data_IF_030392755111
#
_entry.id   IF_030392755111
#
_cell.length_a   1.000
_cell.length_b   1.000
_cell.length_c   1.000
_cell.angle_alpha   90.00
_cell.angle_beta   90.00
_cell.angle_gamma   90.00
#
_symmetry.space_group_name_H-M   'P 1'
#
loop_
_entity.id
_entity.type
_entity.pdbx_description
1 polymer ?
#
# COMPACT_ATOMS: atom_id res chain seq x y z
N UNK A 1 -25.01 -28.90 24.51
CA UNK A 1 -26.02 -27.37 24.26
C UNK A 1 -25.45 -26.45 24.20
N UNK A 2 -25.41 -26.00 23.05
CA UNK A 2 -24.51 -24.72 22.69
C UNK A 2 -24.68 -23.93 23.65
N UNK A 3 -23.68 -23.07 24.62
CA UNK A 3 -24.18 -21.35 25.65
C UNK A 3 -23.99 -20.58 25.10
N UNK A 4 -24.26 -20.19 23.75
CA UNK A 4 -24.06 -19.03 23.27
C UNK A 4 -25.33 -19.41 21.80
N UNK A 5 -26.33 -18.10 21.66
CA UNK A 5 -27.47 -17.84 20.72
C UNK A 5 -26.51 -17.52 19.98
N UNK A 6 -26.05 -18.55 18.34
CA UNK A 6 -25.90 -17.96 17.25
C UNK A 6 -26.88 -17.19 16.39
N UNK A 7 -26.17 -15.63 16.03
CA UNK A 7 -27.04 -14.68 14.95
C UNK A 7 -27.02 -15.59 13.62
N UNK A 8 -27.92 -15.38 13.02
CA UNK A 8 -28.14 -15.56 11.03
C UNK A 8 -27.12 -14.99 10.96
N UNK A 9 -26.31 -16.28 9.86
CA UNK A 9 -25.32 -15.77 9.23
C UNK A 9 -25.43 -14.52 8.66
N UNK A 10 -26.50 -14.63 7.56
CA UNK A 10 -26.73 -13.08 6.85
C UNK A 10 -26.49 -11.80 7.73
N UNK A 11 -26.78 -11.86 9.12
CA UNK A 11 -27.01 -10.68 10.34
C UNK A 11 -25.70 -10.75 10.70
N UNK A 12 -24.52 -11.72 10.32
CA UNK A 12 -23.44 -11.90 11.23
C UNK A 12 -22.35 -11.31 10.54
N UNK A 13 -22.38 -11.07 9.49
CA UNK A 13 -20.87 -10.33 8.90
C UNK A 13 -21.34 -9.02 9.07
N UNK A 14 -21.47 -8.32 9.85
CA UNK A 14 -20.79 -6.97 9.82
C UNK A 14 -19.49 -6.71 10.61
N UNK A 15 -18.24 -6.42 9.40
CA UNK A 15 -17.34 -6.28 10.04
C UNK A 15 -16.84 -4.73 10.83
N UNK A 16 -15.91 -4.92 11.53
CA UNK A 16 -15.51 -3.43 12.16
C UNK A 16 -14.48 -3.18 12.42
N UNK A 17 -14.49 -2.33 12.00
CA UNK A 17 -12.49 -1.53 11.83
C UNK A 17 -12.13 -1.36 13.10
N UNK A 18 -10.74 -2.70 13.54
CA UNK A 18 -9.81 -2.76 14.46
C UNK A 18 -8.96 -1.28 14.51
N UNK A 19 -8.91 -0.82 13.25
CA UNK A 19 -7.39 0.46 13.39
C UNK A 19 -8.04 1.20 12.11
N UNK A 20 -7.61 2.52 11.89
CA UNK A 20 -7.58 3.46 10.90
C UNK A 20 -6.45 3.65 10.48
N UNK A 21 -5.43 3.56 9.54
CA UNK A 21 -4.39 3.70 8.73
C UNK A 21 -4.30 4.95 8.82
N UNK A 22 -2.97 5.52 9.29
CA UNK A 22 -2.80 6.57 8.77
C UNK A 22 -0.84 6.75 8.19
N UNK A 23 -1.22 7.02 6.72
CA UNK A 23 -0.17 6.40 5.85
C UNK A 23 0.45 7.90 5.18
N UNK A 24 1.69 7.25 4.63
CA UNK A 24 2.85 8.03 3.62
C UNK A 24 1.85 8.10 2.52
N UNK A 25 1.03 7.80 1.97
CA UNK A 25 0.02 7.45 0.59
C UNK A 25 -1.13 8.36 1.36
N UNK A 26 -1.31 9.13 0.49
CA UNK A 26 -2.77 10.24 1.11
C UNK A 26 -3.51 9.95 -0.27
N UNK A 27 -3.72 9.64 -1.68
CA UNK A 27 -4.25 8.92 -2.52
C UNK A 27 -3.68 7.65 -3.16
N UNK A 28 -4.53 7.13 -4.11
CA UNK A 28 -4.22 6.08 -5.25
C UNK A 28 -2.53 6.17 -5.98
N UNK A 29 -2.49 7.12 -6.56
CA UNK A 29 -1.42 7.39 -7.38
C UNK A 29 0.00 7.70 -6.58
N UNK A 30 0.96 6.56 -7.13
CA UNK A 30 1.66 6.46 -5.98
C UNK A 30 1.64 5.41 -5.51
N UNK A 31 1.17 4.55 -5.00
CA UNK A 31 0.64 3.49 -4.24
C UNK A 31 1.50 2.37 -4.71
N UNK A 32 2.08 1.69 -4.11
CA UNK A 32 2.64 0.50 -4.70
C UNK A 32 1.69 -0.26 -4.75
N UNK A 33 1.34 -1.70 -6.29
CA UNK A 33 0.56 -2.40 -6.53
C UNK A 33 0.38 -3.02 -5.83
N UNK A 34 1.48 -3.79 -5.04
CA UNK A 34 1.55 -5.19 -4.40
C UNK A 34 2.46 -4.54 -3.40
N UNK A 35 2.55 -4.86 -2.13
CA UNK A 35 2.88 -4.58 -0.62
C UNK A 35 5.08 -5.45 -0.90
N UNK A 36 5.90 -4.76 -0.52
CA UNK A 36 7.27 -5.22 -0.36
C UNK A 36 8.05 -4.20 -1.53
N UNK A 37 7.04 -3.59 -2.40
CA UNK A 37 7.53 -2.59 -3.29
C UNK A 37 8.44 -1.72 -2.99
N UNK A 38 7.70 -0.78 -1.63
CA UNK A 38 7.93 0.05 -1.30
C UNK A 38 8.62 0.48 0.04
N UNK A 39 10.22 0.14 -0.04
CA UNK A 39 10.67 -0.81 1.75
C UNK A 39 10.59 0.90 2.73
N UNK A 40 10.25 2.12 2.02
CA UNK A 40 10.20 3.17 2.82
C UNK A 40 8.94 3.47 3.25
N UNK A 41 8.31 3.06 2.80
CA UNK A 41 6.49 3.35 3.06
C UNK A 41 6.41 2.45 4.43
N UNK A 42 5.37 3.79 5.22
CA UNK A 42 5.14 3.81 6.74
C UNK A 42 3.99 4.45 6.91
N UNK A 43 3.64 3.42 8.02
CA UNK A 43 2.14 3.90 8.13
C UNK A 43 1.90 3.72 9.85
N UNK A 44 0.80 4.26 10.01
CA UNK A 44 0.47 4.57 11.63
C UNK A 44 -0.58 3.40 11.99
N UNK A 45 -0.88 2.52 12.25
CA UNK A 45 -2.42 1.97 12.56
C UNK A 45 -2.72 2.68 13.88
N UNK A 46 -3.91 3.49 13.38
CA UNK A 46 -4.40 3.93 14.99
C UNK A 46 -5.33 2.97 15.50
N UNK A 47 -5.32 2.28 16.19
CA UNK A 47 -5.95 1.20 17.11
C UNK A 47 -7.04 1.90 17.72
N UNK A 48 -8.53 1.15 16.95
CA UNK A 48 -10.03 2.15 17.81
C UNK A 48 -10.26 1.29 19.31
N UNK A 49 -10.95 1.57 19.83
CA UNK A 49 -11.64 1.65 21.01
C UNK A 49 -12.78 0.41 20.82
N UNK A 50 -13.05 -0.40 21.00
CA UNK A 50 -12.90 -1.43 22.52
C UNK A 50 -11.53 -1.96 22.30
N UNK A 51 -10.50 -1.69 20.90
CA UNK A 51 -9.60 -2.96 20.71
C UNK A 51 -8.18 -2.08 20.99
N UNK A 52 -8.31 -0.87 21.74
CA UNK A 52 -7.05 0.15 22.07
C UNK A 52 -6.38 -0.85 23.39
N UNK A 53 -6.48 -2.20 23.63
CA UNK A 53 -5.90 -2.92 24.57
C UNK A 53 -4.73 -3.51 24.44
N UNK A 54 -3.59 -3.03 25.63
CA UNK A 54 -2.09 -3.53 24.71
C UNK A 54 -2.03 -5.17 24.91
N UNK A 55 -2.63 -5.84 25.95
CA UNK A 55 -2.96 -7.02 26.25
C UNK A 55 -3.26 -7.72 25.16
N UNK A 56 -4.05 -7.17 23.81
CA UNK A 56 -4.54 -7.61 22.95
C UNK A 56 -3.74 -8.16 22.00
N UNK A 57 -2.52 -7.40 22.66
CA UNK A 57 -0.89 -7.10 21.27
C UNK A 57 0.04 -7.86 22.24
N UNK A 58 0.08 -8.20 23.09
CA UNK A 58 0.59 -9.14 23.82
C UNK A 58 1.63 -10.14 23.17
N UNK A 59 3.09 -10.05 22.94
CA UNK A 59 3.71 -10.86 22.51
C UNK A 59 3.98 -10.92 20.37
N UNK A 60 3.49 -9.92 19.85
CA UNK A 60 3.05 -9.24 18.42
C UNK A 60 4.34 -8.63 18.19
N UNK A 61 5.40 -8.30 19.51
CA UNK A 61 6.56 -7.96 19.22
C UNK A 61 8.06 -8.81 18.83
N UNK A 62 7.49 -10.28 18.69
CA UNK A 62 8.32 -11.56 18.45
C UNK A 62 8.31 -11.63 16.96
N UNK A 63 6.76 -11.12 16.50
CA UNK A 63 6.79 -11.05 14.99
C UNK A 63 7.15 -9.78 13.97
N UNK A 64 8.13 -10.30 13.32
CA UNK A 64 8.87 -9.51 12.67
C UNK A 64 7.91 -8.37 11.24
N UNK A 65 6.76 -9.73 10.88
CA UNK A 65 5.96 -9.44 9.79
C UNK A 65 4.69 -9.70 9.90
N UNK A 66 3.42 -8.92 9.90
CA UNK A 66 2.33 -8.97 10.11
C UNK A 66 1.44 -9.63 8.97
N UNK A 67 0.26 -10.19 8.47
CA UNK A 67 -0.49 -10.01 8.07
C UNK A 67 -1.67 -8.83 7.99
N UNK A 68 -2.09 -8.32 7.37
CA UNK A 68 -3.52 -6.78 7.56
C UNK A 68 -4.48 -7.47 6.65
N UNK A 69 -5.46 -7.58 7.33
CA UNK A 69 -6.83 -8.14 6.40
C UNK A 69 -7.62 -6.37 6.81
N UNK A 70 -7.65 -5.73 5.44
CA UNK A 70 -8.07 -4.32 5.16
C UNK A 70 -9.44 -4.25 4.21
N UNK A 71 -10.07 -3.17 4.23
CA UNK A 71 -10.93 -2.73 3.46
C UNK A 71 -10.67 -1.77 2.45
N UNK A 72 -11.02 -2.01 1.10
CA UNK A 72 -10.33 -1.14 0.14
C UNK A 72 -11.39 -0.12 -0.22
N UNK A 73 -11.53 0.86 1.38
CA UNK A 73 -12.40 1.73 1.24
C UNK A 73 -13.71 3.04 0.02
N UNK A 74 -11.91 2.58 -0.68
CA UNK A 74 -12.36 3.76 -1.82
C UNK A 74 -12.71 3.20 -3.45
N UNK A 75 -12.88 1.52 -2.88
CA UNK A 75 -13.16 0.59 -3.98
C UNK A 75 -14.57 -0.06 -3.76
N UNK A 76 -15.16 0.60 -2.54
CA UNK A 76 -16.55 -0.15 -2.41
C UNK A 76 -17.48 0.68 -3.68
N UNK A 77 -18.77 -0.57 -4.10
CA UNK A 77 -19.33 0.06 -5.16
C UNK A 77 -20.64 -0.77 -4.35
N UNK A 78 -21.43 0.28 -5.32
CA UNK A 78 -23.04 -0.47 -4.67
C UNK A 78 -23.33 -1.99 -5.97
N UNK A 79 -22.62 -1.73 -6.96
CA UNK A 79 -22.66 -2.82 -8.02
C UNK A 79 -21.23 -3.53 -8.32
N UNK A 80 -21.37 -4.74 -8.16
CA UNK A 80 -19.74 -5.27 -8.34
C UNK A 80 -20.04 -5.59 -9.81
N UNK A 81 -19.10 -6.02 -10.66
CA UNK A 81 -18.28 -6.83 -11.81
C UNK A 81 -17.80 -7.90 -12.27
N UNK A 82 -17.97 -8.99 -12.61
CA UNK A 82 -17.48 -10.71 -12.48
C UNK A 82 -16.12 -10.40 -13.08
N UNK A 83 -15.86 -9.61 -14.08
CA UNK A 83 -14.49 -8.93 -14.50
C UNK A 83 -13.66 -7.67 -14.35
N UNK A 84 -12.61 -7.67 -14.46
CA UNK A 84 -11.55 -6.69 -14.54
C UNK A 84 -10.28 -6.80 -15.32
N UNK A 85 -9.99 -5.07 -15.77
CA UNK A 85 -8.40 -5.24 -16.73
C UNK A 85 -7.32 -4.65 -15.93
N UNK A 86 -6.68 -6.21 -15.59
CA UNK A 86 -5.41 -5.93 -14.93
C UNK A 86 -4.17 -4.72 -16.17
N UNK A 87 -3.66 -3.93 -15.18
CA UNK A 87 -2.55 -3.37 -15.72
C UNK A 87 -1.66 -3.71 -16.09
N UNK A 88 -0.78 -5.02 -15.45
CA UNK A 88 -0.25 -5.81 -16.37
C UNK A 88 -0.40 -6.69 -17.06
N UNK A 89 -1.75 -7.12 -17.60
CA UNK A 89 -2.07 -7.61 -18.97
C UNK A 89 -1.98 -6.88 -20.34
N UNK A 90 -1.49 -5.17 -20.20
CA UNK A 90 -1.98 -4.15 -21.01
C UNK A 90 -3.43 -3.45 -20.86
N UNK A 91 -4.48 -4.10 -20.18
CA UNK A 91 -5.35 -3.38 -19.82
C UNK A 91 -6.66 -3.52 -20.82
N UNK A 92 -6.15 -4.52 -21.92
CA UNK A 92 -7.13 -4.91 -23.06
C UNK A 92 -7.44 -6.19 -22.44
N UNK A 93 -6.54 -7.36 -21.72
CA UNK A 93 -7.43 -8.53 -21.77
C UNK A 93 -7.93 -8.58 -20.14
N UNK A 94 -9.56 -9.10 -20.35
CA UNK A 94 -10.26 -9.15 -19.19
C UNK A 94 -9.89 -10.34 -18.52
N UNK A 95 -10.14 -10.75 -18.09
CA UNK A 95 -9.74 -11.42 -16.02
C UNK A 95 -11.05 -11.55 -15.12
N UNK A 96 -11.32 -12.23 -14.33
CA UNK A 96 -11.96 -12.62 -13.46
C UNK A 96 -10.93 -12.13 -12.49
N UNK A 97 -12.75 -11.12 -11.58
CA UNK A 97 -12.10 -10.90 -10.38
C UNK A 97 -11.55 -11.58 -9.60
N UNK A 98 -11.90 -13.00 -9.49
CA UNK A 98 -11.39 -13.92 -8.45
C UNK A 98 -9.88 -14.61 -8.56
N UNK A 99 -9.62 -14.58 -10.12
CA UNK A 99 -8.41 -14.72 -11.13
C UNK A 99 -7.53 -13.66 -10.68
N UNK A 100 -7.92 -12.66 -9.75
CA UNK A 100 -7.14 -11.40 -9.94
C UNK A 100 -6.82 -10.75 -8.32
N UNK A 101 -6.10 -9.65 -8.15
CA UNK A 101 -5.76 -9.21 -7.15
C UNK A 101 -6.57 -7.80 -6.90
N UNK A 102 -7.42 -7.44 -8.17
CA UNK A 102 -8.33 -5.96 -8.25
C UNK A 102 -8.86 -5.22 -7.10
N UNK A 103 -9.31 -4.62 -6.59
CA UNK A 103 -9.64 -3.67 -5.01
C UNK A 103 -11.20 -4.07 -5.82
N UNK A 104 -11.84 -3.78 -7.06
CA UNK A 104 -12.85 -3.91 -7.06
C UNK A 104 -13.66 -5.49 -7.32
N UNK A 105 -14.14 -5.69 -5.91
CA UNK A 105 -14.37 -6.98 -5.40
C UNK A 105 -15.72 -6.95 -4.89
N UNK A 106 -16.85 -8.72 -4.54
CA UNK A 106 -17.51 -8.24 -4.17
C UNK A 106 -17.47 -7.78 -2.70
N UNK A 107 -16.34 -8.59 -1.84
CA UNK A 107 -16.30 -8.04 -0.94
C UNK A 107 -15.02 -7.26 -0.74
N UNK A 108 -14.49 -5.98 -0.89
CA UNK A 108 -13.66 -5.24 -0.91
C UNK A 108 -12.32 -5.51 0.04
N UNK A 109 -12.39 -6.66 0.41
CA UNK A 109 -11.23 -6.98 1.17
C UNK A 109 -10.06 -7.38 0.82
N UNK A 110 -9.26 -6.50 1.05
CA UNK A 110 -7.34 -6.58 0.73
C UNK A 110 -6.42 -7.29 1.70
N UNK A 111 -5.73 -7.76 1.57
CA UNK A 111 -4.87 -8.71 2.15
C UNK A 111 -3.22 -8.43 2.48
N UNK A 112 -2.11 -7.48 3.23
CA UNK A 112 -1.24 -7.12 2.69
C UNK A 112 -0.49 -8.02 3.68
N UNK A 113 1.22 -8.93 3.44
CA UNK A 113 2.05 -8.55 4.17
C UNK A 113 2.98 -7.47 4.66
N UNK A 114 3.26 -6.71 5.93
CA UNK A 114 3.92 -5.97 6.25
C UNK A 114 5.19 -5.98 7.27
N UNK A 115 5.80 -4.91 7.64
CA UNK A 115 6.88 -5.30 8.75
C UNK A 115 6.38 -4.27 9.76
N UNK A 116 6.30 -5.32 11.54
CA UNK A 116 6.51 -4.74 11.66
C UNK A 116 7.34 -3.90 12.51
N UNK A 117 7.03 -2.31 12.90
CA UNK A 117 8.01 -1.88 13.60
C UNK A 117 7.55 -1.40 14.91
N UNK A 118 6.48 -2.38 15.57
CA UNK A 118 6.35 -2.26 17.08
C UNK A 118 5.12 -1.22 17.61
N UNK A 119 4.39 -1.59 18.97
CA UNK A 119 3.39 -1.05 19.44
C UNK A 119 4.45 0.35 20.48
N UNK A 120 2.94 1.38 20.37
CA UNK A 120 3.30 2.05 20.98
C UNK A 120 2.14 3.20 21.67
N UNK A 121 1.98 3.36 22.78
CA UNK A 121 0.84 4.92 23.07
C UNK A 121 1.21 6.61 22.43
N UNK A 122 0.95 6.87 21.89
CA UNK A 122 1.07 8.40 21.03
C UNK A 122 -0.26 8.99 21.61
N UNK A 123 0.06 10.08 22.21
CA UNK A 123 -0.80 11.17 22.72
C UNK A 123 -2.13 10.17 23.39
N UNK A 124 -2.76 9.46 23.87
CA UNK A 124 -3.31 8.57 24.78
C UNK A 124 -3.71 7.64 23.87
N UNK A 125 -3.43 7.50 22.55
CA UNK A 125 -3.91 6.21 21.80
C UNK A 125 -2.89 5.14 21.63
N UNK A 126 -3.16 4.22 21.13
CA UNK A 126 -2.74 2.83 20.96
C UNK A 126 -2.47 2.64 19.21
N UNK A 127 -1.27 2.48 18.88
CA UNK A 127 -0.89 2.82 17.55
C UNK A 127 0.28 1.62 17.48
N UNK A 128 0.26 0.74 16.21
CA UNK A 128 1.09 0.03 15.95
C UNK A 128 1.58 0.05 14.37
N UNK A 129 2.90 0.47 14.67
CA UNK A 129 3.73 1.33 13.08
C UNK A 129 4.42 0.05 12.62
N UNK A 130 3.66 0.13 11.19
CA UNK A 130 4.21 -0.49 10.17
C UNK A 130 5.47 -0.41 9.02
N UNK A 131 5.93 -0.88 8.45
CA UNK A 131 6.43 -0.38 7.19
C UNK A 131 6.08 -1.45 5.61
N UNK A 132 6.45 -1.40 4.62
CA UNK A 132 6.07 -1.97 3.19
C UNK A 132 5.02 -2.11 2.81
N UNK A 133 4.12 -1.41 3.08
CA UNK A 133 2.74 -1.87 3.14
C UNK A 133 2.38 -1.42 1.71
N UNK A 134 1.00 -1.22 1.68
CA UNK A 134 0.30 -0.62 0.12
C UNK A 134 -1.09 0.09 0.73
N UNK A 135 -1.10 0.73 1.65
CA UNK A 135 -2.55 0.91 2.38
C UNK A 135 -2.37 2.61 1.81
N UNK A 136 -3.75 3.38 1.84
CA UNK A 136 -3.63 4.73 1.58
C UNK A 136 -3.87 5.44 3.16
N UNK A 137 -4.21 6.15 3.02
CA UNK A 137 -4.94 7.09 4.06
C UNK A 137 -6.36 6.61 4.72
N UNK A 138 -6.50 6.90 5.88
CA UNK A 138 -7.55 6.24 6.28
C UNK A 138 -8.11 4.64 6.16
N UNK A 139 -7.40 3.92 5.51
CA UNK A 139 -7.70 2.49 5.00
C UNK A 139 -8.09 2.06 6.03
N UNK A 140 -9.48 1.75 6.36
CA UNK A 140 -10.29 0.57 7.41
C UNK A 140 -9.03 -0.57 7.33
N UNK A 141 -8.39 -0.78 9.29
CA UNK A 141 -7.77 -2.50 9.08
C UNK A 141 -8.77 -3.22 9.93
N UNK A 142 -9.00 -4.41 9.40
CA UNK A 142 -10.24 -5.13 10.37
C UNK A 142 -9.50 -6.47 10.94
N UNK A 143 -8.13 -7.07 10.56
CA UNK A 143 -7.75 -8.04 11.73
C UNK A 143 -6.44 -7.71 11.39
N UNK A 144 -5.46 -8.04 12.51
CA UNK A 144 -3.88 -8.13 12.45
C UNK A 144 -3.48 -9.61 13.24
N UNK A 145 -2.59 -10.10 11.97
CA UNK A 145 -2.20 -11.57 12.48
C UNK A 145 -0.72 -12.06 12.56
N UNK A 146 0.01 -12.10 12.78
CA UNK A 146 1.45 -12.38 13.07
C UNK A 146 1.61 -13.52 12.05
N UNK A 147 2.26 -13.06 10.91
CA UNK A 147 2.91 -13.57 9.30
C UNK A 147 3.90 -15.22 10.67
N UNK A 148 3.35 -16.34 9.60
CA UNK A 148 3.90 -17.36 10.48
C UNK A 148 4.89 -18.47 9.03
N UNK A 149 6.30 -18.19 9.00
CA UNK A 149 7.06 -18.43 8.02
C UNK A 149 6.56 -20.13 6.70
N UNK A 150 6.43 -20.59 8.15
CA UNK A 150 6.10 -22.34 8.01
C UNK A 150 4.82 -22.90 6.93
N UNK A 151 3.79 -21.86 7.50
CA UNK A 151 2.58 -22.05 7.03
C UNK A 151 2.12 -20.97 6.26
N UNK A 152 2.28 -19.72 6.11
CA UNK A 152 2.24 -18.90 4.75
C UNK A 152 2.75 -18.56 3.65
N UNK A 153 3.97 -19.42 3.88
CA UNK A 153 5.25 -19.35 3.20
C UNK A 153 5.38 -20.55 2.18
N UNK A 154 4.71 -19.76 0.65
CA UNK A 154 4.71 -20.99 -0.58
C UNK A 154 5.52 -21.10 -1.46
N UNK A 155 6.85 -21.52 -1.63
CA UNK A 155 7.83 -21.08 -2.56
C UNK A 155 7.55 -21.05 -3.74
N UNK A 156 7.11 -22.08 -4.35
CA UNK A 156 6.84 -22.93 -5.26
C UNK A 156 5.18 -22.72 -5.85
N UNK A 157 4.93 -21.48 -5.30
CA UNK A 157 3.30 -20.94 -5.76
C UNK A 157 3.27 -20.10 -7.00
N UNK A 158 2.95 -20.87 -8.33
CA UNK A 158 2.58 -20.14 -9.46
C UNK A 158 1.40 -19.08 -9.70
N UNK A 159 1.54 -18.14 -10.84
CA UNK A 159 0.66 -17.46 -11.36
C UNK A 159 1.13 -17.17 -12.25
N UNK A 160 0.10 -17.92 -13.83
CA UNK A 160 0.55 -17.72 -15.29
C UNK A 160 0.48 -16.58 -15.55
N UNK A 161 0.31 -15.20 -14.96
CA UNK A 161 -0.07 -14.36 -15.96
C UNK A 161 0.69 -12.86 -14.93
N UNK A 162 1.90 -13.31 -13.75
CA UNK A 162 2.33 -12.63 -13.06
C UNK A 162 3.49 -13.53 -11.82
N UNK A 163 4.04 -14.23 -12.65
CA UNK A 163 4.97 -15.16 -11.62
C UNK A 163 6.41 -14.34 -11.48
N UNK A 164 6.77 -13.04 -11.78
CA UNK A 164 7.86 -12.41 -11.69
C UNK A 164 7.90 -11.10 -10.73
N UNK A 165 8.16 -10.47 -9.66
CA UNK A 165 8.27 -9.24 -9.81
C UNK A 165 8.32 -8.07 -10.93
N UNK A 166 7.81 -6.95 -10.70
CA UNK A 166 8.70 -5.68 -11.94
C UNK A 166 10.35 -5.74 -11.56
N UNK A 167 10.76 -6.16 -12.84
CA UNK A 167 12.55 -6.17 -12.73
C UNK A 167 13.10 -4.68 -13.23
N UNK A 168 11.68 -4.04 -13.82
CA UNK A 168 12.59 -2.75 -14.47
C UNK A 168 12.36 -1.64 -13.30
N UNK A 169 13.60 -0.97 -12.98
CA UNK A 169 13.80 -0.04 -11.84
C UNK A 169 13.70 1.38 -12.91
N UNK A 170 13.31 2.20 -13.22
CA UNK A 170 14.02 3.73 -13.46
C UNK A 170 15.26 4.15 -12.53
N UNK A 171 16.31 5.01 -13.24
CA UNK A 171 16.98 5.69 -12.61
C UNK A 171 16.34 6.80 -12.16
N UNK A 172 16.08 7.10 -10.75
CA UNK A 172 15.91 8.92 -10.41
C UNK A 172 16.65 9.74 -10.34
N UNK A 173 16.40 10.81 -10.90
CA UNK A 173 17.41 12.03 -10.91
C UNK A 173 16.57 13.16 -9.91
N UNK A 174 17.24 13.83 -8.87
CA UNK A 174 16.41 14.82 -8.36
C UNK A 174 17.16 15.86 -8.71
N UNK A 175 16.24 16.66 -9.18
CA UNK A 175 16.78 18.39 -9.67
C UNK A 175 17.05 18.99 -8.54
N UNK A 176 18.29 20.12 -9.03
CA UNK A 176 18.78 20.76 -7.90
C UNK A 176 17.59 21.40 -6.88
N UNK A 177 16.57 21.88 -7.52
CA UNK A 177 14.97 22.38 -6.78
C UNK A 177 14.52 21.51 -5.78
N UNK A 178 14.05 20.50 -6.12
CA UNK A 178 13.44 18.65 -5.23
C UNK A 178 14.76 18.50 -4.01
N UNK A 179 15.84 18.82 -4.42
CA UNK A 179 17.01 18.26 -3.06
C UNK A 179 17.45 19.81 -2.32
N UNK A 180 16.94 20.64 -2.30
CA UNK A 180 16.60 22.09 -1.69
C UNK A 180 15.42 21.91 -1.27
N UNK A 181 14.88 21.51 -1.82
CA UNK A 181 13.09 21.24 -1.32
C UNK A 181 13.18 20.06 0.22
N UNK A 182 13.68 19.41 -0.22
CA UNK A 182 14.07 17.71 0.84
C UNK A 182 14.44 18.40 1.69
N UNK A 183 15.58 18.76 1.76
CA UNK A 183 16.54 19.09 2.60
C UNK A 183 16.08 20.19 3.77
N UNK A 184 14.95 20.91 3.48
CA UNK A 184 14.22 22.04 4.11
C UNK A 184 13.24 21.24 4.70
N UNK A 185 12.87 20.03 5.03
CA UNK A 185 11.62 19.51 5.51
C UNK A 185 12.48 18.60 6.93
N UNK A 186 11.85 18.76 7.79
CA UNK A 186 11.95 18.26 8.95
C UNK A 186 11.90 16.63 8.72
N UNK A 187 13.10 15.99 8.98
CA UNK A 187 12.98 14.26 8.82
C UNK A 187 11.95 13.76 10.07
N UNK A 188 11.65 14.04 11.11
CA UNK A 188 11.06 13.42 11.67
C UNK A 188 9.59 13.57 11.39
N UNK A 189 9.07 14.50 10.88
CA UNK A 189 7.69 14.36 10.36
C UNK A 189 7.92 13.16 8.80
N UNK A 190 8.80 13.84 7.77
CA UNK A 190 8.75 12.87 6.31
C UNK A 190 10.53 11.67 6.73
N UNK A 191 9.99 10.93 7.66
CA UNK A 191 11.31 9.67 7.57
C UNK A 191 11.75 9.55 6.39
N UNK A 192 12.97 9.03 6.20
CA UNK A 192 13.10 8.34 4.86
C UNK A 192 12.74 8.87 3.57
N UNK A 193 12.17 10.06 3.49
CA UNK A 193 11.38 10.43 2.38
C UNK A 193 12.29 10.86 0.58
N UNK A 194 13.50 10.98 0.66
CA UNK A 194 13.74 10.72 -0.56
C UNK A 194 13.98 9.40 -0.99
N UNK A 195 14.20 8.31 -0.19
CA UNK A 195 14.14 6.71 -0.35
C UNK A 195 12.77 6.01 -0.78
N UNK A 196 11.70 6.68 0.12
CA UNK A 196 10.02 6.78 -0.19
C UNK A 196 9.77 7.37 -2.08
N UNK A 197 10.27 8.42 -2.22
CA UNK A 197 10.41 8.99 -3.66
C UNK A 197 11.02 8.14 -4.54
N UNK A 198 12.26 7.60 -4.50
CA UNK A 198 12.90 6.77 -5.31
C UNK A 198 12.18 5.36 -5.38
N UNK A 199 11.78 4.53 -4.29
CA UNK A 199 11.25 3.37 -4.85
C UNK A 199 9.76 3.91 -5.02
N UNK A 200 9.22 4.79 -5.05
CA UNK A 200 7.71 5.03 -5.70
C UNK A 200 7.76 5.27 -7.36
N UNK A 201 8.84 6.20 -7.99
CA UNK A 201 8.85 6.86 -9.28
C UNK A 201 9.56 5.75 -9.67
N UNK A 202 10.53 4.83 -8.94
CA UNK A 202 11.60 4.09 -9.67
C UNK A 202 10.89 3.07 -10.78
N UNK A 203 9.43 2.67 -10.05
CA UNK A 203 8.47 1.47 -10.39
C UNK A 203 7.76 1.96 -11.84
N UNK A 204 7.81 3.57 -12.20
CA UNK A 204 7.04 4.08 -13.31
C UNK A 204 5.29 3.86 -12.65
N UNK A 205 4.75 4.57 -11.74
CA UNK A 205 3.75 4.92 -11.16
C UNK A 205 2.47 4.99 -12.49
N UNK A 206 2.81 5.72 -13.69
CA UNK A 206 2.23 5.78 -14.85
C UNK A 206 0.76 4.74 -14.87
N UNK A 207 -0.13 4.96 -15.64
CA UNK A 207 -0.85 4.07 -16.00
C UNK A 207 -0.71 3.32 -16.96
N UNK A 208 -0.81 2.12 -17.02
CA UNK A 208 -0.25 1.07 -18.01
C UNK A 208 0.49 1.19 -19.79
N UNK A 209 -1.43 1.67 -19.91
CA UNK A 209 -1.55 2.56 -21.55
C UNK A 209 -0.08 3.51 -21.54
N UNK A 210 0.10 4.35 -21.00
CA UNK A 210 1.04 5.51 -20.78
C UNK A 210 2.84 5.37 -21.37
N UNK A 211 2.79 4.01 -20.20
CA UNK A 211 4.37 3.41 -20.24
C UNK A 211 4.76 3.92 -21.25
N UNK A 212 5.97 4.03 -21.71
CA UNK A 212 7.00 4.37 -22.86
C UNK A 212 6.26 5.18 -23.74
N UNK A 213 5.71 6.22 -23.53
CA UNK A 213 4.75 7.48 -24.65
C UNK A 213 6.15 8.22 -23.87
N UNK A 214 6.61 9.13 -25.57
CA UNK A 214 7.21 10.21 -24.82
C UNK A 214 6.62 11.42 -24.78
N UNK A 215 6.36 12.04 -23.78
CA UNK A 215 5.54 12.96 -23.39
C UNK A 215 6.19 14.01 -22.42
N UNK A 216 6.28 15.19 -22.60
CA UNK A 216 6.50 16.36 -21.88
C UNK A 216 5.65 16.57 -20.63
N UNK A 217 4.91 15.53 -19.86
CA UNK A 217 3.93 15.64 -19.17
C UNK A 217 4.63 15.92 -17.71
N UNK A 218 4.06 16.25 -16.55
CA UNK A 218 4.43 16.38 -15.27
C UNK A 218 3.62 15.93 -14.87
N UNK A 219 3.60 14.58 -13.82
CA UNK A 219 3.14 13.71 -12.56
C UNK A 219 2.76 14.72 -11.36
N UNK A 220 2.36 14.26 -10.65
CA UNK A 220 1.83 14.72 -9.07
C UNK A 220 1.61 13.38 -8.31
N UNK A 221 2.56 12.84 -7.12
CA UNK A 221 2.08 11.74 -6.07
C UNK A 221 2.43 12.27 -4.93
N UNK A 222 1.09 12.39 -4.35
CA UNK A 222 0.69 12.76 -2.84
C UNK A 222 1.69 12.02 -1.57
N UNK A 223 2.58 12.22 -1.64
CA UNK A 223 3.22 11.63 -0.53
C UNK A 223 3.06 12.21 0.88
N UNK A 224 2.54 12.00 2.40
CA UNK A 224 1.91 12.56 2.64
C UNK A 224 1.34 14.25 3.01
N UNK A 225 1.32 14.74 3.03
CA UNK A 225 0.62 16.43 2.71
C UNK A 225 1.95 17.04 1.71
N UNK A 226 2.94 16.64 1.07
CA UNK A 226 3.69 16.86 -0.06
C UNK A 226 3.21 16.30 -1.11
N UNK A 227 3.43 17.17 -2.34
CA UNK A 227 3.03 17.32 -3.53
C UNK A 227 4.50 16.62 -4.61
N UNK A 228 4.46 15.47 -4.93
CA UNK A 228 5.87 15.11 -5.63
C UNK A 228 5.76 15.09 -6.78
N UNK A 229 6.64 16.21 -7.58
CA UNK A 229 6.40 16.35 -9.26
C UNK A 229 7.76 16.04 -9.81
N UNK A 230 7.35 14.67 -10.69
CA UNK A 230 8.58 14.63 -11.39
C UNK A 230 7.86 13.75 -13.16
N UNK A 231 8.73 14.18 -13.36
CA UNK A 231 8.47 13.48 -15.29
C UNK A 231 9.65 12.61 -16.15
N UNK A 232 9.30 11.78 -17.12
CA UNK A 232 9.71 10.74 -17.64
C UNK A 232 10.87 11.08 -18.75
N UNK A 233 11.85 11.02 -18.64
CA UNK A 233 13.40 11.65 -20.07
C UNK A 233 13.01 10.17 -20.54
N UNK A 234 12.81 9.85 -21.96
CA UNK A 234 13.79 9.25 -22.74
C UNK A 234 13.91 9.22 -23.93
N UNK A 235 15.12 10.27 -23.87
CA UNK A 235 15.75 11.07 -24.68
C UNK A 235 17.22 10.33 -25.21
N UNK A 236 16.90 9.68 -23.84
CA UNK A 236 18.71 8.78 -24.10
C UNK A 236 18.83 7.41 -23.30
N UNK A 237 19.34 6.29 -23.24
CA UNK A 237 19.23 5.16 -22.81
C UNK A 237 19.74 5.09 -21.57
N UNK A 238 20.12 5.23 -20.17
CA UNK A 238 19.29 4.04 -19.93
C UNK A 238 17.76 5.30 -19.58
N UNK A 239 16.52 4.92 -19.59
CA UNK A 239 15.02 5.75 -19.34
C UNK A 239 15.39 5.97 -17.45
N UNK A 240 15.18 7.62 -17.50
CA UNK A 240 15.19 8.01 -16.31
C UNK A 240 13.57 8.98 -15.81
N UNK A 241 13.48 8.75 -14.53
CA UNK A 241 12.90 9.36 -14.24
C UNK A 241 13.48 10.70 -13.24
N UNK A 242 13.00 11.91 -13.73
CA UNK A 242 13.60 13.06 -12.97
C UNK A 242 12.06 13.96 -11.56
N UNK A 243 12.58 14.03 -10.50
CA UNK A 243 12.35 14.38 -9.97
C UNK A 243 12.09 16.18 -9.70
N UNK A 244 11.41 17.03 -9.87
CA UNK A 244 11.50 18.39 -10.69
C UNK A 244 10.93 18.70 -8.78
N UNK A 245 10.12 18.91 -7.93
CA UNK A 245 9.78 19.38 -6.79
C UNK A 245 9.11 18.37 -5.53
N UNK A 246 9.36 19.11 -4.64
CA UNK A 246 8.39 18.37 -3.38
C UNK A 246 8.53 19.50 -2.81
N UNK A 247 6.48 19.90 -2.81
CA UNK A 247 5.98 21.11 -2.28
C UNK A 247 4.48 20.65 -0.91
#
# INVERSE_FOLDING_TARGET
MSRHPSKPAAEALTLTPIAITRSCFRDKFGVPRQPGLTRHARADLVIQPPFDREDAFRGLETASHLWLTFQFHEAVRAEWRPVVRPPRLGGNRKMGVFASRSPFRPNSLGLSVVRNEGLARIDGRLVLRIRDHDLIEGTPVLDIKPYLPFADSVPEATLGWADSPPTERLEVVFLPEAEQQIRQLAPERYPELRPLIEDVVAYDPRPSFRRGREEDRIYGAHLYDLNVRFRFVSDHSPKRVEVLTVC
#
